data_IF_680395268067
#
_entry.id   IF_680395268067
#
_cell.length_a   1.000
_cell.length_b   1.000
_cell.length_c   1.000
_cell.angle_alpha   90.00
_cell.angle_beta   90.00
_cell.angle_gamma   90.00
#
_symmetry.space_group_name_H-M   'P 1'
#
loop_
_entity.id
_entity.type
_entity.pdbx_description
1 polymer ?
#
# COMPACT_ATOMS: atom_id res chain seq x y z
N UNK A 1 23.35 13.29 20.48
CA UNK A 1 23.33 11.71 19.89
C UNK A 1 24.00 10.88 19.60
N UNK A 2 22.68 9.47 19.54
CA UNK A 2 23.50 8.32 19.84
C UNK A 2 24.50 7.96 18.89
N UNK A 3 26.07 6.88 19.14
CA UNK A 3 27.24 6.91 18.51
C UNK A 3 26.81 6.64 17.13
N UNK A 4 25.75 5.54 16.86
CA UNK A 4 26.20 5.06 15.35
C UNK A 4 25.32 5.93 14.39
N UNK A 5 24.30 7.28 15.38
CA UNK A 5 22.82 7.65 14.39
C UNK A 5 21.84 6.85 14.99
N UNK A 6 21.01 7.38 14.49
CA UNK A 6 19.79 6.96 13.98
C UNK A 6 19.10 5.79 12.79
N UNK A 7 18.27 5.13 13.12
CA UNK A 7 18.47 3.75 11.93
C UNK A 7 16.79 4.13 11.74
N UNK A 8 16.05 3.66 10.89
CA UNK A 8 14.61 3.77 10.25
C UNK A 8 14.44 2.31 9.54
N UNK A 9 13.30 1.63 10.07
CA UNK A 9 12.51 0.53 9.25
C UNK A 9 11.50 0.88 8.50
N UNK A 10 11.97 1.62 6.95
CA UNK A 10 11.22 2.14 5.97
C UNK A 10 10.45 0.94 4.90
N UNK A 11 8.97 0.98 5.38
CA UNK A 11 7.98 -0.08 4.18
C UNK A 11 7.94 0.26 2.92
N UNK A 12 9.20 0.64 2.42
CA UNK A 12 9.48 0.49 0.92
C UNK A 12 10.36 0.30 0.16
N UNK A 13 10.53 0.24 -1.30
CA UNK A 13 11.91 0.42 -1.57
C UNK A 13 12.46 1.59 -2.08
N UNK A 14 12.82 2.34 -1.08
CA UNK A 14 13.22 3.71 -1.24
C UNK A 14 14.06 3.61 -2.57
N UNK A 15 14.60 4.83 -3.27
CA UNK A 15 13.52 5.93 -3.10
C UNK A 15 12.32 6.53 -3.13
N UNK A 16 11.37 4.98 -3.84
CA UNK A 16 10.25 4.87 -4.19
C UNK A 16 9.46 5.11 -2.73
N UNK A 17 8.21 5.85 -2.81
CA UNK A 17 7.42 6.46 -1.49
C UNK A 17 8.43 6.67 -0.15
N UNK A 18 8.85 7.49 -0.31
CA UNK A 18 9.33 8.71 0.87
C UNK A 18 8.05 9.07 1.70
N UNK A 19 8.15 8.93 2.86
CA UNK A 19 7.15 9.69 3.67
C UNK A 19 6.03 8.79 4.46
N UNK A 20 4.32 9.06 4.62
CA UNK A 20 3.58 8.54 5.98
C UNK A 20 3.03 7.39 5.30
N UNK A 21 2.76 6.63 4.00
CA UNK A 21 1.46 5.56 3.87
C UNK A 21 2.29 4.74 2.94
N UNK A 22 3.37 4.31 3.05
CA UNK A 22 4.22 3.94 1.43
C UNK A 22 4.02 2.57 1.11
N UNK A 23 3.22 1.57 1.84
CA UNK A 23 1.97 0.52 2.01
C UNK A 23 1.14 0.64 1.16
N UNK A 24 0.35 1.66 1.35
CA UNK A 24 -0.79 1.78 0.85
C UNK A 24 -0.96 2.42 -0.31
N UNK A 25 -0.25 3.53 -0.86
CA UNK A 25 0.53 4.34 -2.19
C UNK A 25 0.78 2.88 -2.90
N UNK A 26 1.82 2.34 -2.58
CA UNK A 26 2.20 1.28 -3.24
C UNK A 26 1.18 0.11 -4.18
N UNK A 27 0.13 -0.50 -2.74
CA UNK A 27 -0.71 -1.14 -3.48
C UNK A 27 -1.60 -0.47 -4.41
N UNK A 28 -2.21 0.67 -4.13
CA UNK A 28 -3.06 1.80 -4.86
C UNK A 28 -2.82 2.50 -6.00
N UNK A 29 -1.20 2.22 -6.21
CA UNK A 29 -0.89 2.25 -7.28
C UNK A 29 -0.29 1.28 -8.33
N UNK A 30 -0.91 0.20 -7.83
CA UNK A 30 -0.37 -1.27 -9.00
C UNK A 30 0.74 -1.60 -8.64
N UNK A 31 1.72 -1.45 -7.82
CA UNK A 31 2.81 -1.65 -7.53
C UNK A 31 3.06 -3.49 -7.33
N UNK A 32 3.99 -4.30 -8.50
CA UNK A 32 3.89 -5.28 -8.24
C UNK A 32 4.99 -5.99 -7.04
N UNK A 33 5.67 -5.06 -6.60
CA UNK A 33 6.61 -5.39 -5.61
C UNK A 33 6.98 -4.59 -4.46
N UNK A 34 6.93 -4.38 -3.58
CA UNK A 34 7.28 -3.89 -2.31
C UNK A 34 8.56 -4.52 -1.60
N UNK A 35 8.95 -3.76 -0.57
CA UNK A 35 9.60 -4.26 0.06
C UNK A 35 9.56 -2.86 1.59
N UNK A 36 10.66 -3.45 2.51
CA UNK A 36 11.53 -2.37 3.29
C UNK A 36 13.13 -2.39 3.25
N UNK A 37 13.00 -1.02 3.35
CA UNK A 37 14.18 -0.45 3.41
C UNK A 37 15.06 -0.16 5.05
N UNK A 38 16.33 -0.30 5.22
CA UNK A 38 16.94 -0.06 6.11
C UNK A 38 17.76 1.24 5.95
N UNK A 39 17.37 2.40 6.71
CA UNK A 39 18.03 3.44 6.02
C UNK A 39 18.73 4.41 7.35
N UNK A 40 19.59 5.17 7.28
CA UNK A 40 20.17 5.91 8.45
C UNK A 40 18.97 7.49 8.24
N UNK A 41 19.03 8.06 9.19
CA UNK A 41 17.88 8.88 9.24
C UNK A 41 18.66 10.33 9.29
N UNK A 42 17.75 11.19 8.27
CA UNK A 42 18.74 12.41 8.24
C UNK A 42 17.30 13.53 8.11
N UNK A 43 17.85 14.58 8.32
CA UNK A 43 16.92 15.75 8.16
C UNK A 43 16.04 15.96 7.37
N UNK A 44 15.88 15.08 6.17
CA UNK A 44 14.60 15.03 5.02
C UNK A 44 14.14 14.22 5.53
N UNK A 45 12.81 13.96 5.17
CA UNK A 45 12.02 13.00 5.14
C UNK A 45 12.13 11.70 3.97
N UNK A 46 12.83 10.79 4.96
CA UNK A 46 13.22 9.38 4.43
C UNK A 46 13.93 9.29 3.33
N UNK A 47 15.07 10.36 3.30
CA UNK A 47 16.12 10.73 2.24
C UNK A 47 17.70 10.50 2.66
N UNK A 48 17.86 10.16 3.88
CA UNK A 48 18.94 9.42 4.34
C UNK A 48 19.48 8.31 3.54
N UNK A 49 20.61 7.73 3.68
CA UNK A 49 21.38 6.58 2.54
C UNK A 49 20.94 5.45 3.43
N UNK A 50 20.88 4.64 2.54
CA UNK A 50 20.12 3.11 2.21
C UNK A 50 21.38 2.14 3.20
N UNK A 51 21.21 1.39 4.22
CA UNK A 51 21.70 0.11 4.66
C UNK A 51 21.56 -1.24 3.84
N UNK A 52 20.58 -1.55 3.96
CA UNK A 52 20.00 -3.12 3.12
C UNK A 52 18.68 -3.03 2.88
N UNK A 53 18.38 -3.59 1.66
CA UNK A 53 16.71 -4.01 1.69
C UNK A 53 16.30 -5.74 1.03
N UNK A 54 15.32 -5.38 1.60
CA UNK A 54 14.35 -6.69 1.32
C UNK A 54 12.97 -6.72 1.02
N UNK A 55 12.96 -7.37 -0.65
CA UNK A 55 11.41 -7.52 -1.42
C UNK A 55 10.47 -8.68 -1.43
N UNK A 56 9.32 -8.30 -1.10
CA UNK A 56 8.46 -8.70 -1.29
C UNK A 56 6.99 -8.40 -2.44
N UNK A 57 6.65 -9.93 -3.47
CA UNK A 57 5.95 -9.75 -4.21
C UNK A 57 4.00 -9.31 -3.53
N UNK A 58 3.62 -8.34 -4.18
CA UNK A 58 2.11 -7.57 -3.51
C UNK A 58 1.13 -8.34 -4.00
N UNK A 59 1.35 -8.82 -5.35
CA UNK A 59 0.24 -9.31 -5.36
C UNK A 59 -1.23 -9.14 -5.65
N UNK A 60 -2.24 -9.85 -4.80
CA UNK A 60 -3.58 -9.65 -4.48
C UNK A 60 -3.44 -9.19 -2.88
N UNK A 61 -2.93 -9.14 -2.19
CA UNK A 61 -2.48 -8.68 -0.62
C UNK A 61 -3.13 -7.09 -0.52
N UNK A 62 -4.02 -7.36 0.86
CA UNK A 62 -4.25 -5.91 0.98
C UNK A 62 -3.03 -5.05 1.98
N UNK A 63 -3.21 -4.05 2.26
CA UNK A 63 -2.51 -3.29 2.82
C UNK A 63 -2.33 -3.78 4.79
N UNK A 64 -3.42 -4.46 4.77
CA UNK A 64 -2.91 -4.96 6.37
C UNK A 64 -2.19 -5.97 6.13
N UNK A 65 -1.99 -7.38 5.50
CA UNK A 65 -1.41 -8.41 5.25
C UNK A 65 -0.12 -7.78 4.78
N UNK A 66 -0.09 -7.07 4.17
CA UNK A 66 1.63 -6.49 3.64
C UNK A 66 1.86 -5.68 4.94
N UNK A 67 1.42 -5.23 5.56
CA UNK A 67 1.94 -4.59 7.24
C UNK A 67 2.14 -5.48 7.83
N UNK A 68 1.61 -6.64 8.47
CA UNK A 68 2.19 -8.02 9.18
C UNK A 68 3.67 -8.59 8.24
N UNK A 69 3.43 -9.04 6.86
CA UNK A 69 4.62 -9.39 6.39
C UNK A 69 5.89 -8.81 6.30
N UNK A 70 5.77 -6.99 5.99
CA UNK A 70 6.70 -6.04 6.47
C UNK A 70 7.31 -6.13 7.26
N UNK A 71 6.47 -6.19 8.58
CA UNK A 71 6.80 -6.23 9.87
C UNK A 71 7.85 -6.93 10.64
N UNK A 72 7.42 -8.52 9.38
CA UNK A 72 8.22 -9.52 10.16
C UNK A 72 9.70 -9.65 9.24
N UNK A 73 9.67 -8.98 8.11
CA UNK A 73 10.76 -9.26 6.73
C UNK A 73 11.42 -7.65 7.19
N UNK A 74 10.90 -6.52 8.24
CA UNK A 74 11.93 -5.40 8.04
C UNK A 74 12.63 -5.92 9.56
N UNK A 75 11.92 -6.23 10.69
CA UNK A 75 12.43 -6.99 12.15
C UNK A 75 13.89 -8.04 11.66
N UNK A 76 13.49 -8.89 10.86
CA UNK A 76 14.83 -9.83 10.40
C UNK A 76 15.83 -8.95 9.92
N UNK A 77 15.36 -8.19 8.93
CA UNK A 77 16.50 -7.29 8.00
C UNK A 77 17.15 -6.33 9.32
N UNK A 78 16.64 -5.61 10.16
CA UNK A 78 16.98 -4.92 10.87
C UNK A 78 18.03 -5.78 11.79
N UNK A 79 17.64 -6.56 12.20
CA UNK A 79 18.68 -7.31 13.55
C UNK A 79 19.77 -8.10 12.86
N UNK A 80 19.67 -8.38 11.83
CA UNK A 80 20.90 -8.29 10.62
C UNK A 80 21.73 -7.20 10.21
N UNK A 81 21.35 -6.22 9.82
CA UNK A 81 22.10 -5.44 9.55
C UNK A 81 22.92 -4.78 11.19
N UNK A 82 21.93 -4.39 12.33
CA UNK A 82 22.49 -3.95 13.35
C UNK A 82 23.87 -4.79 13.90
N UNK A 83 23.93 -6.41 13.41
CA UNK A 83 24.64 -7.82 13.82
C UNK A 83 25.81 -6.72 13.07
N UNK A 84 25.74 -6.69 12.07
CA UNK A 84 26.96 -6.29 10.82
C UNK A 84 27.11 -4.39 9.96
N UNK A 85 26.58 -3.67 11.29
CA UNK A 85 26.53 -2.56 11.11
C UNK A 85 27.88 -2.16 10.59
N UNK A 86 29.30 -2.05 10.76
CA UNK A 86 30.23 -1.67 10.38
C UNK A 86 30.54 -2.21 8.59
N UNK A 87 29.93 -3.33 8.08
CA UNK A 87 29.98 -3.43 6.72
C UNK A 87 29.31 -3.27 5.96
N UNK A 88 27.90 -2.79 6.88
CA UNK A 88 26.96 -2.36 5.96
C UNK A 88 27.80 -0.85 5.06
N UNK A 89 27.76 -0.66 4.33
CA UNK A 89 28.40 0.68 3.25
C UNK A 89 27.05 1.34 2.48
N UNK A 90 26.85 2.68 3.42
CA UNK A 90 25.28 3.66 3.21
C UNK A 90 25.64 4.04 1.96
N UNK A 91 24.51 3.28 0.89
CA UNK A 91 24.09 4.32 -0.52
C UNK A 91 23.11 5.31 -0.18
N UNK A 92 23.78 6.41 -1.46
CA UNK A 92 22.66 7.91 -1.03
C UNK A 92 21.47 6.69 -2.29
N UNK A 93 20.54 7.67 -1.80
CA UNK A 93 19.33 7.58 -2.65
C UNK A 93 19.61 8.38 -3.91
N UNK A 94 19.04 8.11 -5.11
CA UNK A 94 19.08 9.26 -6.31
C UNK A 94 17.38 10.05 -6.10
N UNK A 95 17.49 11.41 -6.13
CA UNK A 95 16.53 11.85 -6.26
C UNK A 95 15.38 11.82 -7.35
N UNK A 96 16.17 11.93 -8.55
CA UNK A 96 15.51 11.45 -9.71
C UNK A 96 14.38 10.58 -9.63
N UNK A 97 14.78 9.41 -9.11
CA UNK A 97 13.27 8.22 -9.01
C UNK A 97 13.00 8.21 -7.52
N UNK A 98 12.83 9.30 -6.67
CA UNK A 98 11.97 9.38 -5.62
C UNK A 98 10.22 9.86 -5.43
N UNK A 99 9.60 9.21 -5.24
CA UNK A 99 8.70 9.62 -5.30
C UNK A 99 8.17 9.38 -3.77
N UNK A 100 6.59 9.97 -3.56
CA UNK A 100 6.23 10.00 -1.82
C UNK A 100 4.74 9.66 -1.81
N UNK A 101 5.07 9.18 -0.51
CA UNK A 101 3.86 8.90 0.34
C UNK A 101 2.66 9.06 0.63
N UNK A 102 2.08 10.24 0.27
CA UNK A 102 1.11 11.16 1.33
C UNK A 102 0.23 10.22 2.33
N UNK A 103 0.08 10.97 3.30
CA UNK A 103 -0.91 10.28 4.45
C UNK A 103 -1.85 10.09 3.25
N UNK A 104 -3.12 8.92 3.81
CA UNK A 104 -4.23 8.83 3.75
C UNK A 104 -5.27 9.80 4.36
N UNK A 105 -5.83 10.20 3.13
CA UNK A 105 -7.13 11.10 3.76
C UNK A 105 -8.15 10.38 3.42
N UNK A 106 -9.32 10.50 5.02
CA UNK A 106 -10.53 9.70 4.39
C UNK A 106 -11.45 10.06 3.43
N UNK A 107 -10.94 11.57 2.82
CA UNK A 107 -12.15 11.67 2.13
C UNK A 107 -11.90 10.83 0.59
N UNK A 108 -10.83 10.39 0.57
CA UNK A 108 -10.43 9.46 -0.40
C UNK A 108 -10.73 8.12 -0.37
N UNK A 109 -11.34 8.03 0.73
CA UNK A 109 -11.67 6.27 0.75
C UNK A 109 -13.02 6.10 0.07
N UNK A 110 -13.83 7.12 -0.17
CA UNK A 110 -15.17 6.82 -1.13
C UNK A 110 -14.62 6.13 -2.37
N UNK A 111 -15.34 5.39 -2.96
CA UNK A 111 -15.16 4.36 -4.27
C UNK A 111 -15.60 4.97 -5.05
N UNK A 112 -14.91 5.39 -6.11
CA UNK A 112 -15.02 6.13 -7.51
C UNK A 112 -15.47 4.90 -8.55
N UNK A 113 -16.92 4.36 -8.94
CA UNK A 113 -17.50 3.29 -9.43
C UNK A 113 -16.76 3.85 -10.94
N UNK A 114 -16.43 5.19 -12.16
CA UNK A 114 -16.11 5.64 -12.75
C UNK A 114 -14.58 5.39 -13.28
N UNK A 115 -14.14 4.53 -12.31
CA UNK A 115 -12.63 4.53 -13.01
C UNK A 115 -12.51 2.42 -13.23
N UNK A 116 -12.01 2.21 -13.86
CA UNK A 116 -11.39 0.85 -14.68
C UNK A 116 -11.28 -0.02 -13.12
N UNK A 117 -12.33 -1.36 -13.30
CA UNK A 117 -12.14 -2.52 -12.17
C UNK A 117 -11.10 -2.80 -11.48
N UNK A 118 -9.91 -2.80 -12.37
CA UNK A 118 -8.87 -2.66 -11.92
C UNK A 118 -8.13 -1.76 -10.68
N UNK A 119 -8.31 -0.78 -11.04
CA UNK A 119 -8.08 0.60 -9.90
C UNK A 119 -9.04 0.52 -8.73
N UNK A 120 -10.09 0.68 -8.92
CA UNK A 120 -10.99 -0.17 -7.83
C UNK A 120 -10.91 -0.99 -6.69
N UNK A 121 -10.32 -2.14 -7.40
CA UNK A 121 -9.91 -3.17 -6.11
C UNK A 121 -8.73 -2.77 -6.25
N UNK A 122 -7.50 -2.43 -6.66
CA UNK A 122 -6.82 -1.73 -5.69
C UNK A 122 -6.55 -0.25 -4.78
N UNK A 123 -7.74 0.25 -4.85
CA UNK A 123 -8.27 1.48 -3.86
C UNK A 123 -8.73 0.70 -2.67
N UNK A 124 -9.46 -0.34 -2.96
CA UNK A 124 -10.34 -0.76 -1.69
C UNK A 124 -9.13 -1.96 -0.98
N UNK A 125 -7.89 -2.55 -1.77
CA UNK A 125 -6.79 -3.21 -0.73
C UNK A 125 -6.02 -2.31 -0.06
N UNK A 126 -5.92 -1.13 -1.31
CA UNK A 126 -4.79 -0.52 -0.60
C UNK A 126 -5.08 0.43 0.77
N UNK A 127 -6.25 0.37 0.98
CA UNK A 127 -7.04 1.01 2.46
C UNK A 127 -7.36 0.02 2.97
N UNK A 128 -7.37 -1.29 2.87
CA UNK A 128 -8.52 -2.46 3.57
C UNK A 128 -6.74 -2.87 4.45
N UNK A 129 -7.13 -2.61 6.12
CA UNK A 129 -8.30 -2.76 6.91
C UNK A 129 -9.06 -1.35 7.16
N UNK A 130 -7.89 -0.12 7.28
CA UNK A 130 -8.25 0.97 7.75
C UNK A 130 -7.92 2.03 6.58
N UNK A 131 -8.18 2.56 6.78
CA UNK A 131 -9.75 3.51 6.54
C UNK A 131 -11.05 2.42 6.14
N UNK A 132 -10.18 1.62 5.42
CA UNK A 132 -11.77 0.97 4.53
C UNK A 132 -11.92 1.90 3.41
N UNK A 133 -12.20 1.44 2.00
CA UNK A 133 -12.68 2.13 1.15
C UNK A 133 -13.86 1.70 1.27
N UNK A 134 -15.50 2.78 0.69
CA UNK A 134 -16.38 2.22 1.30
C UNK A 134 -17.17 3.16 -0.17
N UNK A 135 -18.30 2.55 -0.13
CA UNK A 135 -19.68 3.10 -1.30
C UNK A 135 -21.29 2.88 -0.11
N UNK A 136 -21.87 3.60 -0.78
CA UNK A 136 -23.27 3.49 0.06
C UNK A 136 -24.14 2.64 -0.65
N UNK A 137 -24.82 2.21 0.49
CA UNK A 137 -26.15 1.05 -0.09
C UNK A 137 -27.45 1.18 0.47
N UNK A 138 -27.80 1.55 -0.15
CA UNK A 138 -29.51 2.19 0.65
C UNK A 138 -29.65 3.19 1.76
N UNK A 139 -28.33 3.91 1.53
CA UNK A 139 -28.13 5.32 2.40
C UNK A 139 -27.20 4.82 3.77
N UNK A 140 -26.57 3.59 3.64
CA UNK A 140 -25.71 3.01 4.46
C UNK A 140 -24.58 2.88 3.88
N UNK A 141 -23.51 3.02 4.84
CA UNK A 141 -21.69 2.97 4.50
C UNK A 141 -21.41 1.58 4.86
N UNK A 142 -21.25 1.10 3.89
CA UNK A 142 -20.65 -0.40 3.45
C UNK A 142 -19.35 0.13 2.87
N UNK A 143 -17.90 -1.17 4.00
CA UNK A 143 -16.64 -0.81 3.39
C UNK A 143 -16.39 -1.97 2.57
N UNK A 144 -16.26 -2.25 1.71
CA UNK A 144 -15.42 -3.16 1.26
C UNK A 144 -13.68 -3.46 1.07
N UNK A 145 -13.80 -4.48 1.99
CA UNK A 145 -11.93 -4.78 2.21
C UNK A 145 -11.60 -5.69 1.42
N UNK A 146 -11.93 -6.41 0.62
CA UNK A 146 -12.03 -7.55 -0.79
C UNK A 146 -12.64 -7.51 -1.54
N UNK A 147 -11.91 -7.08 -3.22
CA UNK A 147 -12.66 -7.48 -4.04
C UNK A 147 -11.83 -8.19 -5.39
N UNK A 148 -12.77 -9.20 -6.05
CA UNK A 148 -11.68 -9.57 -7.25
C UNK A 148 -12.05 -8.80 -8.31
N UNK A 149 -11.40 -9.05 -9.35
CA UNK A 149 -11.49 -8.30 -10.69
C UNK A 149 -12.81 -9.42 -12.15
N UNK A 150 -13.74 -9.10 -12.04
CA UNK A 150 -14.34 -9.88 -13.29
C UNK A 150 -14.98 -9.34 -14.10
N UNK A 151 -15.75 -10.03 -15.28
CA UNK A 151 -15.98 -9.48 -16.53
C UNK A 151 -17.14 -9.10 -16.05
N UNK A 152 -17.94 -7.69 -17.23
CA UNK A 152 -19.21 -7.19 -16.83
C UNK A 152 -19.30 -5.51 -16.86
N UNK A 153 -20.18 -6.11 -17.86
CA UNK A 153 -21.04 -4.13 -18.27
C UNK A 153 -21.80 -3.93 -17.68
N UNK A 154 -22.00 -2.66 -17.55
CA UNK A 154 -22.89 -1.94 -17.03
C UNK A 154 -22.97 -0.25 -16.56
N UNK A 155 -23.59 0.18 -16.60
CA UNK A 155 -23.34 1.42 -15.64
C UNK A 155 -22.52 1.56 -14.32
N UNK A 156 -21.77 2.40 -14.08
CA UNK A 156 -21.21 2.61 -12.94
C UNK A 156 -21.23 2.36 -11.59
N UNK A 157 -21.32 1.66 -10.81
CA UNK A 157 -22.25 1.30 -9.60
C UNK A 157 -23.17 0.45 -10.01
N UNK A 158 -23.62 -0.57 -10.78
CA UNK A 158 -24.85 -1.23 -11.22
C UNK A 158 -24.26 -2.47 -10.48
N UNK A 159 -25.44 -3.18 -9.90
CA UNK A 159 -25.01 -4.22 -9.20
C UNK A 159 -25.89 -5.75 -10.78
N UNK A 160 -24.93 -6.01 -11.18
CA UNK A 160 -24.29 -6.77 -12.19
C UNK A 160 -25.81 -8.12 -12.30
N UNK A 161 -25.19 -8.78 -10.83
CA UNK A 161 -25.86 -9.98 -10.74
C UNK A 161 -25.99 -10.61 -9.35
N UNK A 162 -27.11 -11.33 -8.98
CA UNK A 162 -27.11 -12.37 -7.34
C UNK A 162 -26.02 -12.36 -6.80
N UNK A 163 -24.38 -12.13 -7.46
CA UNK A 163 -23.40 -12.67 -6.07
C UNK A 163 -22.64 -11.26 -6.13
N UNK A 164 -23.43 -10.09 -6.37
CA UNK A 164 -22.74 -8.73 -6.20
C UNK A 164 -21.76 -8.10 -7.08
N UNK A 165 -21.63 -8.58 -8.17
CA UNK A 165 -21.26 -8.49 -9.22
C UNK A 165 -21.16 -6.44 -9.45
N UNK A 166 -20.41 -5.87 -9.33
CA UNK A 166 -20.69 -4.36 -9.64
C UNK A 166 -20.20 -3.78 -10.80
N UNK A 167 -20.36 -2.56 -11.65
CA UNK A 167 -19.84 -2.79 -12.77
C UNK A 167 -19.18 -1.38 -12.42
N UNK A 168 -18.17 -1.45 -13.20
CA UNK A 168 -16.74 -0.01 -13.24
C UNK A 168 -16.81 0.60 -14.18
N UNK A 169 -16.03 1.64 -14.75
CA UNK A 169 -15.99 2.44 -16.30
C UNK A 169 -15.93 1.32 -17.07
N UNK A 170 -14.72 0.19 -16.94
CA UNK A 170 -14.22 -0.85 -17.72
C UNK A 170 -14.54 -1.94 -16.81
N UNK A 171 -14.95 -3.09 -17.23
CA UNK A 171 -15.11 -4.26 -16.05
C UNK A 171 -16.17 -4.32 -15.08
N UNK A 172 -16.30 -5.09 -14.27
CA UNK A 172 -17.01 -5.25 -12.52
C UNK A 172 -15.93 -5.76 -12.10
N UNK A 173 -16.45 -5.56 -10.62
CA UNK A 173 -15.63 -5.67 -9.22
C UNK A 173 -16.80 -7.32 -8.70
N UNK A 174 -16.21 -7.91 -7.73
CA UNK A 174 -16.84 -8.64 -7.17
C UNK A 174 -16.47 -8.63 -5.77
N UNK A 175 -17.07 -8.09 -4.46
CA UNK A 175 -17.09 -8.02 -3.37
C UNK A 175 -16.60 -9.16 -2.83
N UNK A 176 -15.58 -9.82 -2.16
CA UNK A 176 -14.86 -11.22 -1.15
C UNK A 176 -15.44 -10.75 -0.48
N UNK A 177 -15.35 -9.16 0.64
CA UNK A 177 -15.23 -8.96 1.90
C UNK A 177 -16.15 -7.90 1.93
N UNK A 178 -16.91 -7.74 2.68
CA UNK A 178 -17.58 -6.43 3.19
C UNK A 178 -17.75 -6.14 4.61
N UNK A 179 -18.08 -4.90 5.10
CA UNK A 179 -17.89 -4.60 6.45
C UNK A 179 -19.10 -3.28 6.77
N UNK A 180 -20.40 -3.40 7.29
CA UNK A 180 -20.92 -2.55 7.90
C UNK A 180 -20.10 -1.34 8.47
N UNK A 181 -19.93 -0.03 8.39
CA UNK A 181 -18.95 1.04 9.12
C UNK A 181 -19.85 1.60 9.65
#
# INVERSE_FOLDING_TARGET
>A
APEHGCLNVHASILPRWRGAAPIHRAVMAGDTVTGVTIMQMEAGLDTGPMLAMARTPIEDKTTGELTEELAELGAQLMVGTLRDLKIHVPVAQDDADATYAAKIDKAEARIDWDRPAVEVVRHAHGLSPFPGAWFELDGQRVKLLRAEVVEGAGAPGEVLDERLAIACSEGAIRPLELQRA
#
